data_IF_444855525919
#
_entry.id   IF_444855525919
#
_cell.length_a   1.000
_cell.length_b   1.000
_cell.length_c   1.000
_cell.angle_alpha   90.00
_cell.angle_beta   90.00
_cell.angle_gamma   90.00
#
_symmetry.space_group_name_H-M   'P 1'
#
loop_
_entity.id
_entity.type
_entity.pdbx_description
1 polymer ?
#
# COMPACT_ATOMS: atom_id res chain seq x y z
N UNK A 1 13.99 35.24 11.11
CA UNK A 1 13.62 34.99 9.55
C UNK A 1 13.82 33.49 8.99
N UNK A 2 12.32 32.71 9.05
CA UNK A 2 12.06 31.38 9.28
C UNK A 2 12.66 30.47 8.54
N UNK A 3 13.32 29.52 8.39
CA UNK A 3 13.39 28.60 7.11
C UNK A 3 12.68 27.05 8.08
N UNK A 4 11.35 27.63 7.08
CA UNK A 4 10.50 26.27 7.13
C UNK A 4 10.84 25.15 6.43
N UNK A 5 11.54 23.97 7.09
CA UNK A 5 11.61 23.00 6.83
C UNK A 5 10.56 22.38 6.40
N UNK A 6 9.78 22.58 4.99
CA UNK A 6 9.01 21.95 4.33
C UNK A 6 9.44 20.66 4.30
N UNK A 7 9.24 19.51 5.15
CA UNK A 7 9.02 17.89 4.72
C UNK A 7 8.36 17.77 3.60
N UNK A 8 8.84 17.35 2.40
CA UNK A 8 8.60 17.03 1.55
C UNK A 8 7.97 15.49 1.44
N UNK A 9 6.56 15.84 1.94
CA UNK A 9 5.97 14.38 1.53
C UNK A 9 6.24 14.33 0.28
N UNK A 10 7.27 13.15 -0.51
CA UNK A 10 7.41 12.64 -1.52
C UNK A 10 5.52 12.14 -1.58
N UNK A 11 5.18 12.59 -2.41
CA UNK A 11 3.98 11.93 -3.46
C UNK A 11 4.71 10.99 -3.98
N UNK A 12 4.88 9.44 -3.49
CA UNK A 12 5.40 8.32 -4.77
C UNK A 12 3.80 8.56 -5.50
N UNK A 13 4.00 9.20 -6.48
CA UNK A 13 2.75 9.32 -7.66
C UNK A 13 3.36 7.57 -8.19
N UNK A 14 3.37 6.75 -7.66
CA UNK A 14 2.94 5.43 -7.95
C UNK A 14 2.00 5.37 -9.08
N UNK A 15 2.57 5.05 -10.00
CA UNK A 15 1.61 4.97 -11.30
C UNK A 15 1.06 3.64 -11.27
N UNK A 16 0.01 3.56 -10.06
CA UNK A 16 -0.70 2.34 -10.46
C UNK A 16 -2.15 2.65 -11.40
N UNK A 17 -1.93 1.82 -12.29
CA UNK A 17 -3.15 1.71 -12.74
C UNK A 17 -4.03 1.00 -12.02
N UNK A 18 -5.62 0.92 -12.55
CA UNK A 18 -6.73 0.49 -11.98
C UNK A 18 -6.36 -1.02 -11.98
N UNK A 19 -5.90 -1.59 -13.30
CA UNK A 19 -5.92 -3.17 -13.18
C UNK A 19 -4.57 -3.38 -12.19
N UNK A 20 -3.82 -2.66 -12.17
CA UNK A 20 -3.03 -3.25 -10.96
C UNK A 20 -3.57 -2.97 -9.38
N UNK A 21 -4.39 -2.43 -9.19
CA UNK A 21 -5.09 -1.96 -7.92
C UNK A 21 -5.72 -3.26 -7.57
N UNK A 22 -7.05 -3.73 -8.92
CA UNK A 22 -7.43 -4.87 -9.07
C UNK A 22 -7.08 -5.88 -8.02
N UNK A 23 -6.21 -6.19 -8.68
CA UNK A 23 -4.84 -7.91 -8.85
C UNK A 23 -4.46 -7.70 -7.56
N UNK A 24 -4.07 -6.80 -6.89
CA UNK A 24 -3.35 -6.22 -5.62
C UNK A 24 -4.88 -6.60 -4.25
N UNK A 25 -6.31 -5.95 -4.66
CA UNK A 25 -7.21 -6.30 -4.04
C UNK A 25 -7.59 -7.91 -4.02
N UNK A 26 -7.77 -8.35 -5.08
CA UNK A 26 -7.78 -9.82 -5.30
C UNK A 26 -6.97 -10.58 -4.74
N UNK A 27 -5.72 -10.10 -4.75
CA UNK A 27 -4.72 -11.25 -4.26
C UNK A 27 -3.86 -10.56 -3.29
N UNK A 28 -4.65 -9.88 -2.27
CA UNK A 28 -4.20 -9.42 -1.27
C UNK A 28 -3.44 -10.21 -0.05
N UNK A 29 -4.26 -11.52 -0.13
CA UNK A 29 -4.10 -12.54 1.00
C UNK A 29 -2.67 -13.39 0.58
N UNK A 30 -2.20 -13.28 -0.81
CA UNK A 30 -1.49 -14.03 -1.35
C UNK A 30 0.11 -13.60 -0.81
N UNK A 31 1.38 -14.52 -0.83
CA UNK A 31 2.24 -14.16 -0.54
C UNK A 31 3.39 -13.05 -1.23
N UNK A 32 4.13 -12.27 -0.57
CA UNK A 32 4.29 -10.91 -1.01
C UNK A 32 5.43 -11.12 -2.51
N UNK A 33 6.30 -12.29 -2.55
CA UNK A 33 6.98 -12.82 -3.37
C UNK A 33 5.93 -13.22 -4.76
N UNK A 34 4.56 -13.79 -4.42
CA UNK A 34 3.92 -14.26 -5.72
C UNK A 34 3.60 -12.80 -6.36
N UNK A 35 3.19 -11.36 -5.37
CA UNK A 35 2.89 -10.12 -6.05
C UNK A 35 4.03 -9.96 -6.85
N UNK A 36 5.18 -9.74 -6.33
CA UNK A 36 6.25 -9.36 -6.58
C UNK A 36 6.63 -9.79 -7.92
N UNK A 37 6.23 -11.03 -7.82
CA UNK A 37 6.14 -11.69 -9.82
C UNK A 37 5.30 -11.24 -10.51
N UNK A 38 4.44 -10.43 -10.37
CA UNK A 38 3.15 -10.30 -11.21
C UNK A 38 3.19 -8.84 -11.26
N UNK A 39 3.39 -8.05 -10.32
CA UNK A 39 3.54 -6.35 -10.23
C UNK A 39 5.19 -6.00 -10.48
N UNK A 40 5.22 -5.22 -11.40
CA UNK A 40 6.49 -4.11 -11.62
C UNK A 40 6.91 -3.50 -10.66
N UNK A 41 6.68 -3.50 -8.98
CA UNK A 41 6.97 -2.71 -8.39
C UNK A 41 7.72 -3.47 -6.90
N UNK A 42 8.02 -2.40 -6.25
CA UNK A 42 9.14 -3.15 -5.03
C UNK A 42 8.26 -3.39 -3.51
N UNK A 43 8.57 -4.43 -3.23
CA UNK A 43 7.97 -5.05 -2.08
C UNK A 43 7.74 -3.57 -1.07
N UNK A 44 8.50 -2.88 -0.59
CA UNK A 44 8.07 -1.42 -0.21
C UNK A 44 6.20 -1.12 -0.59
N UNK A 45 6.52 -0.66 -2.20
CA UNK A 45 5.84 0.05 -2.83
C UNK A 45 4.12 -0.99 -2.84
N UNK A 46 4.20 -2.03 -2.90
CA UNK A 46 3.25 -3.04 -2.76
C UNK A 46 2.55 -3.11 -1.06
N UNK A 47 3.29 -2.39 -0.15
CA UNK A 47 3.15 -2.67 1.21
C UNK A 47 2.67 -1.27 0.91
N UNK A 48 3.01 -0.43 0.88
CA UNK A 48 2.35 1.01 0.74
C UNK A 48 0.71 1.11 0.35
N UNK A 49 0.94 0.63 -0.41
CA UNK A 49 -0.22 0.37 -2.10
C UNK A 49 -1.25 -0.44 -0.89
N UNK A 50 -0.65 -1.35 -0.71
CA UNK A 50 -1.74 -2.40 0.59
C UNK A 50 -2.60 -1.47 1.92
N UNK A 51 -1.76 -0.30 2.25
CA UNK A 51 -2.20 0.25 3.25
C UNK A 51 -3.08 1.42 2.65
N UNK A 52 -2.91 2.01 1.86
CA UNK A 52 -3.46 3.05 0.63
C UNK A 52 -5.05 2.39 0.74
N UNK A 53 -4.85 1.15 0.21
CA UNK A 53 -5.97 0.28 -0.22
C UNK A 53 -6.79 -0.17 0.93
N UNK A 54 -6.34 -0.06 2.19
CA UNK A 54 -7.30 -0.35 3.03
C UNK A 54 -7.00 -1.44 4.01
N UNK A 55 -6.39 -2.93 2.76
CA UNK A 55 -6.12 -4.26 2.94
C UNK A 55 -5.08 -4.58 4.36
N UNK A 56 -4.88 -3.77 5.06
CA UNK A 56 -3.98 -3.95 6.10
C UNK A 56 -4.71 -3.57 7.04
N UNK A 57 -5.63 -2.32 7.04
CA UNK A 57 -6.32 -2.32 8.56
C UNK A 57 -7.98 -3.25 9.07
N UNK A 58 -7.75 -4.26 8.66
CA UNK A 58 -9.22 -5.36 8.56
C UNK A 58 -8.56 -6.23 10.07
N UNK A 59 -7.33 -6.19 10.47
CA UNK A 59 -7.09 -6.93 11.99
C UNK A 59 -7.26 -6.11 12.84
N UNK A 60 -7.58 -4.70 12.98
CA UNK A 60 -7.38 -4.22 14.36
C UNK A 60 -8.79 -3.88 14.90
N UNK A 61 -9.91 -4.17 14.05
CA UNK A 61 -11.33 -3.82 14.56
C UNK A 61 -12.11 -4.79 14.84
N UNK A 62 -11.56 -6.01 15.05
CA UNK A 62 -12.19 -7.36 15.50
C UNK A 62 -11.83 -7.90 16.84
N UNK A 63 -11.37 -6.88 17.68
CA UNK A 63 -10.81 -7.16 19.15
C UNK A 63 -11.90 -6.11 19.88
N UNK A 64 -11.96 -5.35 19.92
CA UNK A 64 -12.89 -4.01 20.50
C UNK A 64 -14.78 -4.06 20.57
N UNK A 65 -15.16 -5.69 20.64
CA UNK A 65 -16.68 -5.98 21.00
C UNK A 65 -16.63 -7.04 21.55
N UNK A 66 -16.19 -7.14 23.13
CA UNK A 66 -16.90 -8.18 23.93
C UNK A 66 -16.36 -7.31 25.33
#
# INVERSE_FOLDING_TARGET
MVRKIEGKSVKINTNWSTDQDCYLIENSTQQMSVLLSNLPFSEDEIRQRKEVLGLVRRQKQMMKGR
#
